data_IF_184674082091
#
_entry.id   IF_184674082091
#
_cell.length_a   1.000
_cell.length_b   1.000
_cell.length_c   1.000
_cell.angle_alpha   90.00
_cell.angle_beta   90.00
_cell.angle_gamma   90.00
#
_symmetry.space_group_name_H-M   'P 1'
#
loop_
_entity.id
_entity.type
_entity.pdbx_description
1 polymer ?
#
# COMPACT_ATOMS: atom_id res chain seq x y z
N UNK A 1 -2.22 -5.41 -6.21
CA UNK A 1 -2.38 -4.50 -7.34
C UNK A 1 -3.34 -3.89 -8.01
N UNK A 2 -3.52 -2.82 -8.07
CA UNK A 2 -4.08 -2.41 -8.79
C UNK A 2 -3.95 -2.02 -10.51
N UNK A 3 -5.27 -2.28 -11.19
CA UNK A 3 -5.18 -2.42 -12.15
C UNK A 3 -4.94 -0.63 -12.94
N UNK A 4 -3.61 0.04 -12.90
CA UNK A 4 -3.16 1.05 -13.45
C UNK A 4 -3.07 0.82 -14.61
N UNK A 5 -3.35 1.74 -15.77
CA UNK A 5 -2.78 1.50 -17.46
C UNK A 5 -1.54 1.42 -17.73
N UNK A 6 -0.64 0.92 -16.71
CA UNK A 6 0.64 1.09 -16.92
C UNK A 6 0.94 0.02 -18.11
N UNK A 7 -0.06 -0.77 -19.08
CA UNK A 7 0.49 -1.94 -20.24
C UNK A 7 -0.08 -0.67 -20.84
N UNK A 8 0.39 0.22 -21.68
CA UNK A 8 0.34 0.68 -22.86
C UNK A 8 0.40 -0.68 -23.99
N UNK A 9 0.02 -1.06 -24.91
CA UNK A 9 0.30 -2.25 -25.82
C UNK A 9 1.06 -1.64 -27.19
N UNK A 10 2.34 -1.88 -27.63
CA UNK A 10 3.17 -2.10 -28.66
C UNK A 10 2.57 -2.46 -30.15
N UNK A 11 2.04 -2.24 -30.68
CA UNK A 11 1.06 -2.84 -31.68
C UNK A 11 1.39 -4.14 -32.44
N UNK A 12 2.28 -4.92 -31.76
CA UNK A 12 2.94 -6.39 -32.66
C UNK A 12 2.72 -7.06 -31.28
N UNK A 13 1.48 -8.08 -31.17
CA UNK A 13 1.13 -9.34 -30.85
C UNK A 13 0.02 -9.37 -29.91
N UNK A 14 -1.12 -8.87 -30.88
CA UNK A 14 -2.54 -9.69 -30.55
C UNK A 14 -2.81 -10.65 -29.34
N UNK A 15 -2.33 -11.84 -29.45
CA UNK A 15 -2.49 -12.85 -29.45
C UNK A 15 -1.93 -12.68 -27.37
N UNK A 16 -0.64 -12.47 -27.44
CA UNK A 16 0.07 -12.19 -25.63
C UNK A 16 -0.86 -11.34 -25.31
N UNK A 17 -1.37 -9.98 -25.80
CA UNK A 17 -2.02 -9.33 -25.35
C UNK A 17 -3.67 -9.91 -24.37
N UNK A 18 -3.96 -10.71 -24.98
CA UNK A 18 -4.94 -11.17 -24.35
C UNK A 18 -4.94 -12.00 -23.10
N UNK A 19 -3.85 -13.26 -22.95
CA UNK A 19 -3.40 -13.63 -22.05
C UNK A 19 -3.07 -13.14 -21.02
N UNK A 20 -2.47 -11.72 -21.32
CA UNK A 20 -1.57 -10.66 -20.38
C UNK A 20 -2.75 -9.69 -19.96
N UNK A 21 -3.78 -9.95 -20.27
CA UNK A 21 -5.40 -9.26 -19.72
C UNK A 21 -6.00 -9.97 -18.70
N UNK A 22 -6.13 -10.94 -19.62
CA UNK A 22 -6.64 -12.18 -18.45
C UNK A 22 -5.62 -12.85 -17.20
N UNK A 23 -4.96 -12.45 -17.34
CA UNK A 23 -3.50 -12.51 -16.29
C UNK A 23 -3.98 -11.76 -15.28
N UNK A 24 -4.11 -10.48 -15.86
CA UNK A 24 -4.47 -9.08 -15.33
C UNK A 24 -5.63 -9.65 -14.40
N UNK A 25 -6.77 -9.33 -15.25
CA UNK A 25 -8.00 -9.59 -14.26
C UNK A 25 -7.73 -10.56 -13.44
N UNK A 26 -7.51 -11.71 -13.41
CA UNK A 26 -7.01 -12.94 -12.65
C UNK A 26 -6.30 -12.94 -11.51
N UNK A 27 -5.45 -11.57 -11.99
CA UNK A 27 -4.29 -11.18 -10.76
C UNK A 27 -4.88 -9.85 -10.04
N UNK A 28 -5.34 -9.08 -10.68
CA UNK A 28 -6.20 -7.71 -10.17
C UNK A 28 -7.50 -8.41 -8.97
N UNK A 29 -7.52 -7.31 -7.80
CA UNK A 29 -8.93 -7.44 -7.15
C UNK A 29 -9.64 -5.93 -7.89
N UNK A 30 -10.81 -6.53 -7.98
CA UNK A 30 -12.20 -5.20 -7.89
C UNK A 30 -11.37 -3.69 -6.91
N UNK A 31 -12.04 -3.10 -7.39
CA UNK A 31 -11.86 -1.82 -7.47
C UNK A 31 -11.97 -1.48 -5.80
N UNK A 32 -13.26 -2.20 -5.59
CA UNK A 32 -14.25 -2.32 -4.10
C UNK A 32 -13.29 -3.07 -2.95
N UNK A 33 -12.80 -4.42 -3.77
CA UNK A 33 -12.06 -5.12 -2.48
C UNK A 33 -10.74 -4.57 -2.28
N UNK A 34 -9.62 -3.63 -3.32
CA UNK A 34 -8.73 -2.91 -3.00
C UNK A 34 -8.98 -2.08 -1.92
N UNK A 35 -10.24 -1.43 -1.92
CA UNK A 35 -10.66 0.02 -0.80
C UNK A 35 -10.76 -1.05 0.36
N UNK A 36 -10.87 -1.90 0.64
CA UNK A 36 -10.69 -2.74 2.24
C UNK A 36 -10.38 -2.02 2.90
N UNK A 37 -9.14 -2.63 2.92
CA UNK A 37 -7.95 -2.53 4.12
C UNK A 37 -7.75 -0.96 4.31
N UNK A 38 -7.73 -0.10 3.40
CA UNK A 38 -8.02 1.27 4.08
C UNK A 38 -9.20 1.85 4.62
N UNK A 39 -10.46 1.41 4.22
CA UNK A 39 -11.48 1.16 5.14
C UNK A 39 -11.49 0.72 6.84
N UNK A 40 -11.04 -0.30 6.52
CA UNK A 40 -10.23 -1.05 7.88
C UNK A 40 -9.70 -0.46 8.68
N UNK A 41 -8.75 0.55 7.99
CA UNK A 41 -7.47 1.03 9.02
C UNK A 41 -8.19 2.40 9.36
N UNK A 42 -9.06 3.03 8.26
CA UNK A 42 -9.68 4.05 8.99
C UNK A 42 -10.59 3.94 10.00
N UNK A 43 -12.03 3.15 9.82
CA UNK A 43 -12.98 3.24 10.96
C UNK A 43 -13.09 2.44 12.30
N UNK A 44 -11.74 1.39 12.02
CA UNK A 44 -11.74 0.11 13.41
C UNK A 44 -10.74 0.72 14.26
N UNK A 45 -11.13 0.20 15.08
CA UNK A 45 -10.18 0.75 16.62
C UNK A 45 -8.64 -0.50 16.46
N UNK A 46 -7.71 -0.09 16.08
CA UNK A 46 -6.69 -0.75 15.86
C UNK A 46 -5.21 0.13 16.48
N UNK A 47 -4.07 -0.63 17.11
CA UNK A 47 -2.98 -0.69 17.65
C UNK A 47 -2.20 0.82 16.64
N UNK A 48 -1.82 1.48 17.28
CA UNK A 48 -0.98 2.49 16.38
C UNK A 48 0.26 1.75 16.04
N UNK A 49 1.02 2.26 14.81
CA UNK A 49 1.36 1.21 13.94
C UNK A 49 1.15 0.42 13.25
N UNK A 50 0.33 0.30 13.28
CA UNK A 50 -0.44 -1.05 12.48
C UNK A 50 -0.69 -1.29 11.24
N UNK A 51 -0.48 -2.30 10.46
CA UNK A 51 -0.84 -1.94 8.88
C UNK A 51 -1.34 -3.35 8.93
N UNK A 52 -2.27 -2.12 7.73
CA UNK A 52 -3.38 -3.14 7.62
C UNK A 52 -3.47 -3.94 5.40
N UNK A 53 -3.79 -4.65 5.60
CA UNK A 53 -3.64 -5.61 4.30
C UNK A 53 -4.30 -6.74 3.96
N UNK A 54 -4.89 -7.17 3.07
CA UNK A 54 -5.74 -8.61 2.40
C UNK A 54 -5.42 -9.72 3.16
N UNK A 55 -6.36 -10.13 4.01
CA UNK A 55 -5.91 -11.51 4.67
C UNK A 55 -5.52 -12.60 4.36
N UNK A 56 -6.14 -12.55 2.93
CA UNK A 56 -5.21 -14.50 2.01
C UNK A 56 -3.83 -14.67 1.42
N UNK A 57 -4.26 -15.72 0.38
CA UNK A 57 -2.71 -16.36 0.30
C UNK A 57 -2.28 -14.92 -0.23
N UNK A 58 -0.64 -14.95 -0.13
CA UNK A 58 0.37 -14.08 -0.23
C UNK A 58 -0.15 -12.35 -0.09
N UNK A 59 -0.78 -12.15 0.69
CA UNK A 59 -1.55 -10.67 0.81
C UNK A 59 -2.35 -10.08 -0.36
N UNK A 60 -2.37 -11.25 -1.50
CA UNK A 60 -2.43 -10.77 -2.75
C UNK A 60 -4.54 -10.59 -2.80
N UNK A 61 -5.32 -11.48 -1.49
CA UNK A 61 -6.70 -11.16 -1.94
C UNK A 61 -6.94 -11.53 -0.41
N UNK A 62 -8.85 -11.02 -0.23
CA UNK A 62 -9.34 -11.31 0.56
C UNK A 62 -10.01 -10.45 1.60
N UNK A 63 -10.38 -10.15 3.08
CA UNK A 63 -11.16 -9.67 4.20
C UNK A 63 -9.68 -8.94 4.20
N UNK A 64 -9.93 -7.73 4.72
CA UNK A 64 -9.00 -6.86 5.44
C UNK A 64 -8.15 -7.31 6.71
N UNK A 65 -7.18 -7.25 7.08
CA UNK A 65 -6.86 -7.46 8.25
C UNK A 65 -5.08 -7.05 8.68
N UNK A 66 -5.25 -7.15 9.88
CA UNK A 66 -3.40 -6.67 10.37
C UNK A 66 -2.68 -7.27 10.02
N UNK A 67 -1.18 -7.55 9.12
CA UNK A 67 -0.27 -8.21 8.27
C UNK A 67 0.80 -7.82 9.10
N UNK A 68 1.75 -8.32 8.84
CA UNK A 68 3.29 -8.10 8.66
C UNK A 68 3.84 -6.62 7.86
N UNK A 69 4.71 -5.73 8.24
CA UNK A 69 5.95 -5.48 7.48
C UNK A 69 7.14 -5.86 7.20
N UNK A 70 8.07 -5.48 6.22
CA UNK A 70 9.16 -5.82 6.09
C UNK A 70 9.58 -5.55 7.27
N UNK A 71 11.00 -5.93 7.21
CA UNK A 71 12.55 -5.28 8.80
C UNK A 71 12.83 -4.16 8.26
N UNK A 72 12.93 -3.74 7.09
CA UNK A 72 13.34 -2.29 6.76
C UNK A 72 12.38 -1.55 6.99
N UNK A 73 10.88 -1.71 6.75
CA UNK A 73 9.90 -1.16 7.63
C UNK A 73 9.69 -1.22 8.91
N UNK A 74 10.17 -1.41 9.71
CA UNK A 74 10.28 -1.74 11.19
C UNK A 74 11.32 -1.17 11.53
N UNK A 75 12.58 -1.00 10.71
CA UNK A 75 13.45 -0.05 11.21
C UNK A 75 12.99 1.37 11.78
N UNK A 76 13.64 1.50 12.57
CA UNK A 76 13.05 3.05 13.07
C UNK A 76 14.00 3.78 13.31
N UNK A 77 15.12 4.03 13.30
CA UNK A 77 16.79 4.39 12.98
C UNK A 77 16.20 5.15 11.12
N UNK A 78 15.94 3.91 10.50
CA UNK A 78 15.99 4.85 8.99
C UNK A 78 14.65 5.47 9.32
N UNK A 79 13.62 5.33 9.59
CA UNK A 79 11.99 5.85 9.48
C UNK A 79 12.58 7.33 10.10
N UNK A 80 13.57 7.55 11.21
CA UNK A 80 13.86 8.88 11.76
C UNK A 80 14.44 9.63 10.72
N UNK A 81 15.49 9.28 10.13
CA UNK A 81 16.51 9.78 9.20
C UNK A 81 15.35 10.15 7.34
N UNK A 82 14.77 9.00 7.27
CA UNK A 82 13.86 9.74 6.43
C UNK A 82 12.88 10.65 6.96
N UNK A 83 12.48 10.80 8.09
CA UNK A 83 11.60 11.81 8.43
C UNK A 83 12.14 13.05 8.01
N UNK A 84 13.35 12.99 9.07
CA UNK A 84 14.43 14.36 8.95
C UNK A 84 14.57 14.91 7.10
N UNK A 85 15.15 14.38 6.68
CA UNK A 85 15.20 14.20 5.65
C UNK A 85 14.10 14.91 4.35
N UNK A 86 12.87 14.44 5.08
CA UNK A 86 11.62 14.89 3.98
C UNK A 86 11.40 16.53 5.05
N UNK A 87 11.56 16.81 6.21
CA UNK A 87 11.54 17.95 6.36
C UNK A 87 12.78 19.12 5.48
N UNK A 88 13.35 18.47 5.52
CA UNK A 88 14.66 19.19 5.19
C UNK A 88 14.35 19.86 3.63
N UNK A 89 13.77 18.92 2.71
CA UNK A 89 13.56 18.51 1.37
C UNK A 89 12.03 19.42 0.99
N UNK A 90 11.07 19.39 2.23
CA UNK A 90 10.04 20.24 2.02
C UNK A 90 10.10 21.21 2.19
N UNK A 91 10.84 21.65 3.61
CA UNK A 91 10.51 22.74 4.32
C UNK A 91 9.34 22.22 5.02
N UNK A 92 8.98 21.29 5.34
CA UNK A 92 7.54 21.24 6.47
C UNK A 92 8.42 20.60 7.55
N UNK A 93 7.89 20.89 8.45
CA UNK A 93 8.69 20.60 9.89
C UNK A 93 7.21 19.18 10.51
N UNK A 94 7.28 18.44 11.21
CA UNK A 94 6.38 17.85 12.12
C UNK A 94 5.74 18.37 13.22
N UNK A 95 4.74 19.42 13.42
CA UNK A 95 3.85 20.70 14.50
C UNK A 95 3.90 19.55 15.67
N UNK A 96 5.25 20.03 16.50
CA UNK A 96 5.22 19.85 18.16
C UNK A 96 3.90 20.35 18.80
N UNK A 97 3.27 19.78 19.12
CA UNK A 97 2.09 20.13 19.75
C UNK A 97 2.82 20.54 21.86
N UNK A 98 2.58 21.25 22.22
CA UNK A 98 2.89 21.19 23.81
C UNK A 98 2.57 20.39 24.10
N UNK A 99 3.53 19.77 24.76
CA UNK A 99 3.47 19.02 25.65
C UNK A 99 3.16 19.32 27.08
N UNK A 100 2.06 18.99 27.41
CA UNK A 100 1.77 19.24 28.66
C UNK A 100 2.15 18.03 29.54
N UNK A 101 3.48 18.56 30.19
CA UNK A 101 3.73 17.94 31.34
C UNK A 101 2.72 17.60 32.60
#
# INVERSE_FOLDING_TARGET
MAATNLLRPDGRRRGVHRVQKAAAGLLAQSDDDGALPTLYAAVTNIPGDSYAGPGGFLEGRGAPKLVGRSAGARDAEVAQRLWEASEELTGVAFPRSPQTA
#
